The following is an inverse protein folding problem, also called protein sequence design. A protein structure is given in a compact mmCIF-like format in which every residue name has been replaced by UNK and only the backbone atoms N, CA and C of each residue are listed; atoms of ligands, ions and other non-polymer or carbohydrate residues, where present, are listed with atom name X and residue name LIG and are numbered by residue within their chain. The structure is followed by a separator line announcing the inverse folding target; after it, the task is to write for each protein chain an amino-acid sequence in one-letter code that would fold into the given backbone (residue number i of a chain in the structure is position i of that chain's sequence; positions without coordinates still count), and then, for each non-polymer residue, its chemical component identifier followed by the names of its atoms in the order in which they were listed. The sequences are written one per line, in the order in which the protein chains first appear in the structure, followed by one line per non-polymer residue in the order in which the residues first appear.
data_IF_085984807156
#
_entry.id   IF_085984807156
#
_cell.length_a   1.000
_cell.length_b   1.000
_cell.length_c   1.000
_cell.angle_alpha   90.00
_cell.angle_beta   90.00
_cell.angle_gamma   90.00
#
_symmetry.space_group_name_H-M   'P 1'
#
loop_
_entity.id
_entity.type
_entity.pdbx_description
1 polymer ?
#
# COMPACT_ATOMS: atom_id res chain seq x y z
N UNK A 1 -2.41 -31.83 -11.61
CA UNK A 1 -2.30 -32.20 -10.33
C UNK A 1 -2.62 -31.21 -9.43
N UNK A 2 -3.63 -31.03 -8.90
CA UNK A 2 -4.84 -30.50 -8.00
C UNK A 2 -3.97 -29.31 -7.37
N UNK A 3 -4.76 -28.28 -7.21
CA UNK A 3 -4.49 -27.38 -6.19
C UNK A 3 -5.29 -27.52 -4.84
N UNK A 4 -4.60 -27.45 -4.12
CA UNK A 4 -4.77 -27.77 -2.71
C UNK A 4 -5.27 -26.54 -2.37
N UNK A 5 -6.62 -26.87 -1.43
CA UNK A 5 -7.81 -26.08 -1.09
C UNK A 5 -8.50 -26.79 0.38
N UNK A 6 -8.15 -25.37 1.48
CA UNK A 6 -8.62 -25.93 2.76
C UNK A 6 -9.76 -24.85 3.05
N UNK A 7 -10.70 -25.93 3.59
CA UNK A 7 -12.10 -25.09 3.20
C UNK A 7 -12.14 -24.49 5.29
N UNK A 8 -12.78 -23.32 5.49
CA UNK A 8 -12.55 -23.61 7.24
C UNK A 8 -14.24 -22.65 7.06
N UNK A 9 -14.78 -23.11 8.49
CA UNK A 9 -16.11 -22.28 9.01
C UNK A 9 -16.98 -23.56 10.01
N UNK A 10 -18.15 -23.33 10.29
CA UNK A 10 -18.31 -23.97 11.49
C UNK A 10 -19.07 -25.14 10.81
N UNK A 11 -19.49 -25.47 9.82
CA UNK A 11 -19.95 -26.73 9.09
C UNK A 11 -18.70 -28.19 9.33
N UNK A 12 -19.60 -29.14 9.56
CA UNK A 12 -18.78 -30.18 9.78
C UNK A 12 -18.15 -30.63 8.94
N UNK A 13 -18.75 -30.43 6.93
CA UNK A 13 -17.87 -30.94 6.21
C UNK A 13 -16.76 -30.28 5.58
N UNK A 14 -16.20 -29.04 6.54
CA UNK A 14 -15.10 -28.53 5.97
C UNK A 14 -13.99 -29.18 6.55
N UNK A 15 -12.72 -28.71 6.20
CA UNK A 15 -11.53 -29.28 6.41
C UNK A 15 -10.86 -28.90 8.01
N UNK A 16 -11.17 -27.57 7.73
CA UNK A 16 -11.44 -27.13 9.41
C UNK A 16 -12.34 -26.68 10.15
N UNK A 17 -12.74 -27.22 10.83
CA UNK A 17 -13.97 -26.80 11.85
C UNK A 17 -13.91 -26.19 12.81
N UNK A 18 -14.53 -24.69 12.96
CA UNK A 18 -14.80 -23.83 13.71
C UNK A 18 -16.03 -23.75 14.61
N UNK A 19 -15.90 -24.20 16.27
CA UNK A 19 -17.25 -24.32 16.36
C UNK A 19 -17.46 -23.10 17.09
N UNK A 20 -17.76 -22.33 16.79
CA UNK A 20 -18.28 -21.18 17.12
C UNK A 20 -19.99 -20.70 15.91
N UNK A 21 -20.37 -19.86 17.06
CA UNK A 21 -22.00 -18.81 16.08
C UNK A 21 -21.74 -18.53 15.51
N UNK A 22 -21.19 -17.27 15.53
CA UNK A 22 -20.23 -16.31 14.82
C UNK A 22 -19.73 -16.58 13.79
N UNK A 23 -19.24 -17.43 13.27
CA UNK A 23 -18.38 -18.47 12.26
C UNK A 23 -19.82 -18.77 11.14
N UNK A 24 -19.82 -18.30 9.69
CA UNK A 24 -20.22 -18.64 8.69
C UNK A 24 -20.20 -20.23 8.60
N UNK A 25 -21.10 -20.71 7.86
CA UNK A 25 -21.09 -22.87 7.72
C UNK A 25 -19.58 -22.93 6.78
N UNK A 26 -19.39 -21.56 5.66
CA UNK A 26 -18.27 -21.87 4.88
C UNK A 26 -18.46 -20.13 4.97
N UNK A 27 -16.66 -20.08 5.69
CA UNK A 27 -16.83 -18.52 6.04
C UNK A 27 -15.58 -18.34 5.32
N UNK A 28 -14.38 -18.96 5.11
CA UNK A 28 -13.11 -18.82 4.82
C UNK A 28 -12.81 -20.09 3.53
N UNK A 29 -11.77 -19.42 2.46
CA UNK A 29 -10.86 -20.64 2.29
C UNK A 29 -9.20 -20.13 2.09
N UNK A 30 -8.57 -21.08 2.20
CA UNK A 30 -6.84 -20.97 1.77
C UNK A 30 -6.60 -21.67 0.77
N UNK A 31 -5.76 -21.29 -0.08
CA UNK A 31 -5.65 -21.88 -1.53
C UNK A 31 -3.81 -21.73 -1.40
N UNK A 32 -3.23 -22.84 -1.99
CA UNK A 32 -2.06 -22.57 -2.37
C UNK A 32 -1.94 -22.50 -3.48
N UNK A 33 -0.93 -22.07 -4.28
CA UNK A 33 -0.75 -22.10 -5.83
C UNK A 33 0.77 -23.06 -5.99
N UNK A 34 1.01 -22.91 -7.38
CA UNK A 34 1.98 -23.67 -8.01
C UNK A 34 3.36 -23.24 -7.69
N UNK A 35 3.34 -22.23 -7.35
CA UNK A 35 4.50 -20.73 -6.75
C UNK A 35 4.58 -21.28 -5.52
N UNK A 36 3.49 -21.68 -4.61
CA UNK A 36 3.97 -21.60 -3.09
C UNK A 36 3.29 -20.45 -2.41
N UNK A 37 2.48 -20.02 -2.84
CA UNK A 37 1.43 -18.70 -2.37
C UNK A 37 0.39 -19.07 -2.02
N UNK A 38 0.44 -18.13 -0.87
CA UNK A 38 -1.22 -18.84 0.26
C UNK A 38 -2.00 -17.50 0.26
N UNK A 39 -3.16 -17.73 -0.50
CA UNK A 39 -4.21 -17.14 -0.25
C UNK A 39 -5.34 -17.42 0.94
N UNK A 40 -5.93 -16.24 1.47
CA UNK A 40 -7.13 -16.57 2.03
C UNK A 40 -7.66 -15.69 1.29
N UNK A 41 -9.35 -16.01 1.26
CA UNK A 41 -10.54 -16.07 0.57
C UNK A 41 -11.75 -15.94 1.70
N UNK A 42 -12.22 -14.27 1.93
CA UNK A 42 -13.43 -14.72 2.36
C UNK A 42 -14.29 -15.09 1.63
N UNK A 43 -15.59 -16.35 2.14
CA UNK A 43 -16.74 -16.98 1.19
C UNK A 43 -18.27 -16.09 1.60
N UNK A 44 -18.02 -14.78 1.75
CA UNK A 44 -19.11 -14.09 2.02
C UNK A 44 -19.66 -14.27 3.04
N UNK A 45 -18.91 -14.56 4.38
CA UNK A 45 -18.86 -14.35 5.77
C UNK A 45 -19.77 -13.33 6.61
N UNK A 46 -20.65 -13.51 7.11
CA UNK A 46 -21.91 -13.22 8.28
C UNK A 46 -21.20 -11.49 8.56
N UNK A 47 -19.83 -11.62 9.28
CA UNK A 47 -19.30 -11.05 10.29
C UNK A 47 -17.52 -10.19 9.36
N UNK A 48 -17.55 -10.84 8.42
CA UNK A 48 -16.25 -11.09 7.48
C UNK A 48 -14.78 -11.99 7.98
N UNK A 49 -13.96 -12.07 7.23
CA UNK A 49 -12.36 -12.43 7.23
C UNK A 49 -11.22 -11.58 7.92
N UNK A 50 -11.08 -11.37 9.13
CA UNK A 50 -10.16 -10.27 9.49
C UNK A 50 -8.46 -10.82 9.74
N UNK A 51 -7.76 -10.16 9.19
CA UNK A 51 -6.46 -10.61 9.14
C UNK A 51 -5.47 -9.59 10.15
N UNK A 52 -5.51 -10.33 11.01
CA UNK A 52 -4.46 -8.67 12.49
C UNK A 52 -2.49 -8.82 11.29
N UNK A 53 -2.75 -7.63 10.93
CA UNK A 53 -1.54 -6.57 10.97
C UNK A 53 -0.70 -6.64 11.39
N UNK A 54 0.76 -7.30 11.34
CA UNK A 54 2.10 -7.70 11.99
C UNK A 54 3.13 -6.41 12.06
N UNK A 55 3.09 -5.31 10.91
CA UNK A 55 4.01 -4.67 10.63
C UNK A 55 2.86 -3.28 9.52
N UNK A 56 3.66 -2.66 9.81
CA UNK A 56 2.94 -1.46 8.95
C UNK A 56 3.08 -1.99 7.43
N UNK A 57 1.57 -1.57 7.44
CA UNK A 57 1.60 -1.88 5.50
C UNK A 57 0.93 -0.75 5.04
N UNK A 58 1.52 -0.53 3.83
CA UNK A 58 1.37 0.76 2.50
C UNK A 58 -0.16 0.60 2.22
N UNK A 59 -0.78 2.00 2.47
CA UNK A 59 -2.37 1.92 2.07
C UNK A 59 -1.90 2.17 0.48
N UNK A 60 -2.29 1.14 -0.29
CA UNK A 60 -2.09 1.43 -1.98
C UNK A 60 -3.53 1.82 -2.30
N UNK A 61 -3.53 3.69 -2.70
CA UNK A 61 -4.84 4.25 -3.29
C UNK A 61 -4.98 4.51 -4.55
N UNK A 62 -3.92 3.37 -5.35
CA UNK A 62 -3.65 3.53 -6.70
C UNK A 62 -5.02 2.34 -7.35
N UNK A 63 -5.15 1.39 -6.30
CA UNK A 63 -6.28 0.55 -6.64
C UNK A 63 -7.76 0.67 -6.70
N UNK A 64 -8.54 0.03 -7.77
CA UNK A 64 -10.09 0.42 -6.99
C UNK A 64 -10.60 -0.71 -6.20
N UNK A 65 -9.75 -1.27 -5.55
CA UNK A 65 -10.10 -2.17 -4.22
C UNK A 65 -10.15 -1.12 -3.45
N UNK A 66 -11.09 -1.24 -2.08
CA UNK A 66 -11.45 -0.94 -1.21
C UNK A 66 -10.25 -1.34 0.24
N UNK A 67 -9.42 0.13 0.92
CA UNK A 67 -9.04 -0.32 1.61
C UNK A 67 -9.81 -0.33 2.87
N UNK A 68 -10.20 -1.58 3.80
CA UNK A 68 -10.93 -1.32 4.48
C UNK A 68 -9.80 -1.51 6.36
N UNK A 69 -10.38 -1.09 7.56
CA UNK A 69 -8.93 -1.35 8.49
C UNK A 69 -10.08 -1.84 9.76
N UNK A 70 -9.95 -2.10 10.16
CA UNK A 70 -10.64 -2.54 11.76
C UNK A 70 -9.87 -2.15 12.85
N UNK A 71 -10.15 -0.81 13.95
CA UNK A 71 -9.67 -0.72 15.08
C UNK A 71 -10.29 -1.15 16.04
N UNK A 72 -10.70 -1.66 16.92
CA UNK A 72 -11.63 -1.67 18.10
C UNK A 72 -12.73 -2.44 17.39
N UNK A 73 -13.89 -1.55 17.67
CA UNK A 73 -14.81 -1.28 16.75
C UNK A 73 -15.05 -0.61 15.86
N UNK A 74 -14.03 0.40 15.72
CA UNK A 74 -14.82 1.29 14.43
C UNK A 74 -13.80 0.68 13.25
N UNK A 75 -14.07 1.08 11.97
CA UNK A 75 -13.73 0.67 10.57
C UNK A 75 -13.56 1.63 9.90
N UNK A 76 -12.54 2.07 9.51
CA UNK A 76 -11.56 2.85 9.08
C UNK A 76 -11.93 2.52 6.73
N UNK A 77 -12.78 3.14 6.87
CA UNK A 77 -12.18 2.98 4.89
C UNK A 77 -11.73 4.09 4.18
N UNK A 78 -10.32 4.08 3.57
CA UNK A 78 -9.83 4.61 2.43
C UNK A 78 -10.23 4.56 1.33
N UNK A 79 -10.79 5.90 0.70
CA UNK A 79 -11.37 5.77 -0.41
C UNK A 79 -10.09 7.39 -1.47
N UNK A 80 -9.65 6.90 -2.13
CA UNK A 80 -9.13 8.30 -3.29
C UNK A 80 -10.22 8.42 -4.00
N UNK A 81 -10.32 10.07 -3.36
CA UNK A 81 -11.47 11.21 -4.25
C UNK A 81 -10.68 12.02 -5.05
N UNK A 82 -10.23 11.08 -6.31
CA UNK A 82 -9.54 12.28 -7.18
C UNK A 82 -8.42 11.07 -8.03
N UNK A 83 -8.76 11.62 -9.55
CA UNK A 83 -7.46 11.19 -10.58
C UNK A 83 -6.64 12.20 -9.87
N UNK A 84 -5.56 11.63 -9.98
CA UNK A 84 -4.15 12.90 -10.19
C UNK A 84 -4.17 12.97 -11.78
N UNK A 85 -4.99 14.02 -12.07
CA UNK A 85 -4.38 14.21 -13.29
C UNK A 85 -3.22 14.89 -13.77
N UNK A 86 -2.42 14.26 -13.71
CA UNK A 86 -1.34 15.09 -14.58
C UNK A 86 -1.09 16.22 -14.96
N UNK A 87 -1.93 17.38 -14.43
CA UNK A 87 -1.56 18.65 -15.19
C UNK A 87 -0.11 19.03 -15.08
N UNK A 88 1.32 18.84 -15.50
CA UNK A 88 2.42 19.21 -15.09
C UNK A 88 2.46 20.35 -15.33
N UNK A 89 3.42 20.46 -14.40
CA UNK A 89 4.32 21.91 -14.22
C UNK A 89 4.57 21.59 -12.72
N UNK A 90 6.21 21.33 -12.18
CA UNK A 90 7.41 21.75 -12.71
C UNK A 90 8.45 21.46 -11.97
N UNK A 91 9.78 20.65 -12.89
CA UNK A 91 11.11 21.61 -11.61
C UNK A 91 11.63 20.89 -9.94
N UNK A 92 11.93 19.72 -10.25
CA UNK A 92 12.90 19.25 -9.93
C UNK A 92 13.78 20.49 -9.48
N UNK A 93 13.99 20.87 -7.90
CA UNK A 93 14.76 21.51 -7.54
C UNK A 93 16.15 21.34 -7.72
N UNK A 94 17.10 21.50 -8.19
CA UNK A 94 18.09 21.58 -8.43
C UNK A 94 18.73 22.32 -7.06
N UNK A 95 19.22 21.20 -6.40
CA UNK A 95 19.88 21.09 -5.30
C UNK A 95 21.38 21.85 -5.22
N UNK A 96 21.26 23.20 -5.05
CA UNK A 96 22.89 24.35 -5.04
C UNK A 96 23.16 24.51 -3.75
N UNK A 97 24.39 23.33 -3.74
CA UNK A 97 25.01 23.76 -2.83
C UNK A 97 26.46 24.63 -2.73
N UNK A 98 26.34 25.85 -1.84
CA UNK A 98 27.33 26.33 -1.33
C UNK A 98 28.33 26.91 -2.19
N UNK A 99 29.06 28.37 -2.49
CA UNK A 99 29.83 28.84 -1.42
C UNK A 99 29.46 30.43 -1.35
N UNK A 100 29.28 31.12 0.15
CA UNK A 100 30.08 32.42 0.28
C UNK A 100 31.90 32.64 -0.26
N UNK A 101 31.82 33.68 -0.76
CA UNK A 101 33.32 34.61 -0.44
C UNK A 101 33.19 35.87 -0.73
N UNK A 102 33.23 36.72 0.46
CA UNK A 102 32.86 38.31 0.82
C UNK A 102 34.40 38.73 0.16
N UNK A 103 34.07 40.31 0.16
CA UNK A 103 35.74 40.91 0.17
C UNK A 103 36.04 41.22 -1.10
N UNK A 104 36.26 42.35 -2.02
CA UNK A 104 36.40 43.45 -1.33
C UNK A 104 37.28 44.03 -2.64
N UNK A 105 37.62 45.47 -3.03
CA UNK A 105 38.58 46.20 -3.35
C UNK A 105 38.86 45.94 -4.85
N UNK A 106 39.53 47.72 -5.00
CA UNK A 106 39.87 48.08 -6.13
C UNK A 106 39.55 47.66 -7.51
N UNK A 107 39.72 49.32 -8.64
CA UNK A 107 40.27 49.99 -9.42
C UNK A 107 40.42 49.50 -11.10
N UNK A 108 39.52 49.99 -11.68
CA UNK A 108 40.18 50.56 -12.58
C UNK A 108 41.39 49.93 -13.68
N UNK A 109 41.51 49.53 -14.88
CA UNK A 109 42.21 50.06 -15.91
C UNK A 109 41.35 49.21 -17.37
N UNK A 110 40.90 50.26 -17.90
CA UNK A 110 41.06 50.31 -19.60
C UNK A 110 42.04 49.98 -20.01
N UNK A 111 41.34 49.50 -21.24
CA UNK A 111 41.87 49.35 -22.94
C UNK A 111 43.20 48.79 -23.73
N UNK A 112 42.75 48.20 -24.70
CA UNK A 112 43.38 48.09 -25.95
C UNK A 112 44.70 47.46 -26.42
N UNK A 113 44.56 46.48 -27.11
CA UNK A 113 45.60 46.39 -28.26
C UNK A 113 46.65 45.75 -28.16
N UNK A 114 47.04 44.78 -29.32
CA UNK A 114 48.04 44.36 -30.03
C UNK A 114 49.56 43.65 -29.26
N UNK A 115 49.65 42.17 -29.52
CA UNK A 115 51.26 41.77 -29.99
C UNK A 115 51.14 40.63 -28.94
#
# INVERSE_FOLDING_TARGET
QGKKMIRMGRAQQNDLRVHDISISRIHAEISITKENRIYIRDCKSKFGTLILMKSPEQINLATEEMNVYQIGRSILIFNSTGAAKSIGSSLCSKVSKKTKKKNSDDANKKENDAE
#
